data_IF_168718172525
#
_entry.id   IF_168718172525
#
_cell.length_a   1.000
_cell.length_b   1.000
_cell.length_c   1.000
_cell.angle_alpha   90.00
_cell.angle_beta   90.00
_cell.angle_gamma   90.00
#
_symmetry.space_group_name_H-M   'P 1'
#
loop_
_entity.id
_entity.type
_entity.pdbx_description
1 polymer ?
#
# COMPACT_ATOMS: atom_id res chain seq x y z
N UNK A 1 18.07 13.60 -4.09
CA UNK A 1 19.15 12.83 -3.64
C UNK A 1 18.23 11.65 -3.78
N UNK A 2 17.93 10.49 -4.99
CA UNK A 2 16.84 9.78 -5.11
C UNK A 2 17.43 8.45 -4.30
N UNK A 3 16.71 7.43 -3.75
CA UNK A 3 16.99 6.22 -3.54
C UNK A 3 17.04 5.59 -4.58
N UNK A 4 17.93 4.40 -4.56
CA UNK A 4 18.90 3.58 -5.89
C UNK A 4 19.43 2.44 -5.37
N UNK A 5 18.83 1.59 -6.42
CA UNK A 5 19.20 -0.03 -5.63
C UNK A 5 20.22 -0.42 -6.70
N UNK A 6 21.11 -1.26 -5.97
CA UNK A 6 22.63 -1.61 -6.89
C UNK A 6 22.16 -2.17 -8.17
N UNK A 7 23.01 -2.84 -8.96
CA UNK A 7 23.04 -3.50 -10.06
C UNK A 7 22.60 -4.74 -9.69
N UNK A 8 23.47 -5.16 -8.46
CA UNK A 8 23.50 -6.36 -7.76
C UNK A 8 21.99 -7.08 -7.91
N UNK A 9 21.29 -6.27 -7.02
CA UNK A 9 19.73 -5.53 -6.50
C UNK A 9 19.06 -6.01 -7.99
N UNK A 10 19.09 -5.20 -9.06
CA UNK A 10 18.76 -5.30 -10.54
C UNK A 10 19.09 -6.65 -11.03
N UNK A 11 19.86 -7.27 -11.16
CA UNK A 11 20.46 -9.04 -11.21
C UNK A 11 19.59 -9.72 -10.62
N UNK A 12 19.48 -9.37 -9.40
CA UNK A 12 18.71 -10.12 -8.65
C UNK A 12 17.16 -10.44 -8.69
N UNK A 13 16.59 -9.05 -8.41
CA UNK A 13 15.11 -9.09 -9.01
C UNK A 13 15.36 -9.58 -11.04
N UNK A 14 15.97 -9.88 -12.23
CA UNK A 14 16.03 -9.97 -12.91
C UNK A 14 15.77 -11.88 -13.04
N UNK A 15 16.67 -12.07 -11.92
CA UNK A 15 16.88 -13.57 -11.67
C UNK A 15 15.37 -13.93 -11.35
N UNK A 16 15.31 -13.64 -9.98
CA UNK A 16 14.12 -14.28 -8.70
C UNK A 16 12.77 -13.97 -9.21
N UNK A 17 12.36 -12.88 -9.84
CA UNK A 17 11.72 -11.96 -10.18
C UNK A 17 11.11 -11.31 -8.90
N UNK A 18 11.64 -10.96 -7.92
CA UNK A 18 11.28 -10.15 -6.57
C UNK A 18 12.68 -9.84 -6.07
N UNK A 19 12.27 -8.41 -5.49
CA UNK A 19 13.18 -7.83 -4.48
C UNK A 19 12.85 -7.70 -3.02
N UNK A 20 13.48 -7.46 -2.30
CA UNK A 20 13.17 -7.28 -1.07
C UNK A 20 14.16 -5.95 -0.43
N UNK A 21 13.94 -5.49 -0.08
CA UNK A 21 14.28 -3.72 0.22
C UNK A 21 14.13 -3.94 2.07
N UNK A 22 15.50 -3.99 2.67
CA UNK A 22 14.76 -4.46 4.11
C UNK A 22 14.97 -2.60 4.79
N UNK A 23 13.90 -2.36 5.64
CA UNK A 23 14.15 -0.92 6.46
C UNK A 23 14.15 0.09 5.60
N UNK A 24 12.86 -0.05 4.80
CA UNK A 24 12.91 1.42 4.01
C UNK A 24 12.44 2.37 4.75
N UNK A 25 11.40 2.18 5.16
CA UNK A 25 10.29 3.06 6.49
C UNK A 25 11.48 2.80 7.79
N UNK A 26 10.85 4.02 8.03
CA UNK A 26 11.19 3.66 9.80
C UNK A 26 9.82 3.39 10.92
N UNK A 27 10.54 2.82 11.42
CA UNK A 27 9.19 2.10 12.62
C UNK A 27 8.18 3.37 12.91
N UNK A 28 8.80 4.59 12.96
CA UNK A 28 7.51 5.22 13.29
C UNK A 28 6.52 5.74 12.32
N UNK A 29 7.43 5.80 10.89
CA UNK A 29 7.13 6.08 9.30
C UNK A 29 5.66 4.68 9.40
N UNK A 30 6.02 3.53 9.18
CA UNK A 30 5.33 2.29 9.52
C UNK A 30 4.14 2.11 10.66
N UNK A 31 4.54 2.95 11.82
CA UNK A 31 3.38 3.18 12.68
C UNK A 31 2.26 4.39 12.77
N UNK A 32 2.52 4.99 11.89
CA UNK A 32 1.46 6.37 11.47
C UNK A 32 0.38 5.44 10.17
N UNK A 33 1.15 4.88 9.63
CA UNK A 33 0.30 3.78 8.23
C UNK A 33 -0.69 2.72 8.94
N UNK A 34 -0.01 2.46 9.62
CA UNK A 34 -0.65 1.61 10.53
C UNK A 34 -2.00 1.97 10.83
N UNK A 35 -2.09 2.85 11.92
CA UNK A 35 -2.78 3.91 12.27
C UNK A 35 -3.99 4.83 11.69
N UNK A 36 -3.66 5.26 10.39
CA UNK A 36 -3.85 5.58 9.41
C UNK A 36 -4.70 4.32 8.53
N UNK A 37 -4.48 3.28 8.18
CA UNK A 37 -5.48 1.89 7.71
C UNK A 37 -6.22 1.57 9.01
N UNK A 38 -5.85 1.39 10.04
CA UNK A 38 -6.84 0.95 11.04
C UNK A 38 -8.17 2.30 11.36
N UNK A 39 -7.53 3.71 10.90
CA UNK A 39 -8.82 4.33 11.09
C UNK A 39 -9.86 4.16 9.51
N UNK A 40 -9.46 4.16 8.47
CA UNK A 40 -9.83 3.77 7.00
C UNK A 40 -10.72 2.43 7.31
N UNK A 41 -9.94 1.17 7.72
CA UNK A 41 -10.90 0.22 8.08
C UNK A 41 -12.19 0.38 8.76
N UNK A 42 -11.97 1.70 10.10
CA UNK A 42 -13.17 1.56 10.62
C UNK A 42 -14.35 2.44 10.20
N UNK A 43 -13.31 3.56 9.75
CA UNK A 43 -14.38 4.58 9.23
C UNK A 43 -15.65 4.26 7.35
N UNK A 44 -14.67 3.28 7.06
CA UNK A 44 -15.20 2.81 5.63
C UNK A 44 -16.29 1.49 6.15
N UNK A 45 -16.07 0.55 7.52
CA UNK A 45 -16.87 -0.46 7.65
C UNK A 45 -18.13 0.21 8.59
N UNK A 46 -17.90 1.35 9.63
CA UNK A 46 -19.00 2.24 10.26
C UNK A 46 -19.69 2.36 9.34
N UNK A 47 -19.34 3.15 8.53
CA UNK A 47 -20.14 3.94 7.76
C UNK A 47 -20.76 3.26 6.59
N UNK A 48 -20.66 1.93 5.87
CA UNK A 48 -21.57 1.23 5.58
C UNK A 48 -22.49 0.01 6.34
N UNK A 49 -21.92 0.02 7.60
CA UNK A 49 -23.03 -0.36 8.78
C UNK A 49 -23.99 0.11 8.87
N UNK A 50 -23.98 1.40 8.99
CA UNK A 50 -24.82 3.00 9.50
C UNK A 50 -25.70 2.92 8.22
N UNK A 51 -25.24 3.43 6.99
CA UNK A 51 -26.12 3.54 5.95
C UNK A 51 -26.64 2.25 5.18
N UNK A 52 -26.61 0.85 5.91
CA UNK A 52 -26.77 -0.03 5.07
C UNK A 52 -26.52 -0.48 3.81
N UNK A 53 -25.38 0.14 3.17
CA UNK A 53 -24.63 0.24 1.82
C UNK A 53 -23.20 -0.33 2.06
N UNK A 54 -23.37 -1.37 1.19
CA UNK A 54 -21.82 -1.55 0.83
C UNK A 54 -20.99 -0.28 -0.35
N UNK A 55 -19.79 0.01 1.00
CA UNK A 55 -18.80 0.77 -0.23
C UNK A 55 -18.43 0.15 -1.17
N UNK A 56 -18.49 0.50 -2.63
CA UNK A 56 -17.56 -0.67 -3.37
C UNK A 56 -16.30 -0.50 -3.42
N UNK A 57 -15.13 0.25 -2.32
CA UNK A 57 -14.28 0.50 -2.43
C UNK A 57 -13.69 -0.87 -1.58
N UNK A 58 -14.88 -1.51 -0.57
CA UNK A 58 -14.32 -2.71 -0.16
C UNK A 58 -14.95 -4.08 -0.85
N UNK A 59 -13.55 -4.97 -0.82
CA UNK A 59 -13.51 -6.49 -0.82
C UNK A 59 -13.99 -7.24 0.10
N UNK A 60 -15.22 -7.66 0.33
CA UNK A 60 -15.53 -8.99 1.59
C UNK A 60 -16.06 -10.00 1.38
N UNK A 61 -15.35 -10.83 1.80
CA UNK A 61 -15.64 -12.28 2.11
C UNK A 61 -16.69 -12.43 2.60
N UNK A 62 -17.88 -13.33 2.21
CA UNK A 62 -18.36 -14.41 3.36
C UNK A 62 -17.82 -15.61 3.47
N UNK A 63 -18.29 -15.69 4.81
CA UNK A 63 -17.52 -16.64 5.64
C UNK A 63 -18.78 -17.10 6.05
N UNK A 64 -18.66 -18.89 6.92
CA UNK A 64 -19.67 -19.70 7.62
C UNK A 64 -19.84 -18.92 9.33
N UNK A 65 -18.31 -17.99 9.73
CA UNK A 65 -18.29 -17.13 10.47
C UNK A 65 -18.78 -15.95 10.34
N UNK A 66 -19.02 -15.49 9.35
CA UNK A 66 -19.29 -14.06 9.20
C UNK A 66 -18.56 -13.49 7.70
N UNK A 67 -18.75 -11.95 7.93
CA UNK A 67 -18.09 -11.11 6.78
C UNK A 67 -16.59 -10.76 7.29
N UNK A 68 -15.41 -10.47 6.66
CA UNK A 68 -14.17 -10.39 6.17
C UNK A 68 -14.09 -9.61 5.40
N UNK A 69 -13.27 -8.43 5.85
CA UNK A 69 -12.83 -7.58 5.03
C UNK A 69 -11.97 -8.01 3.94
N UNK A 70 -11.48 -7.89 2.97
CA UNK A 70 -10.35 -8.53 2.34
C UNK A 70 -9.11 -7.28 1.69
N UNK A 71 -9.81 -6.32 1.50
CA UNK A 71 -9.29 -5.08 1.12
C UNK A 71 -9.57 -4.15 0.90
N UNK A 72 -9.44 -2.86 0.32
CA UNK A 72 -9.96 -1.52 0.93
C UNK A 72 -9.40 -0.96 -0.94
N UNK A 73 -9.92 -0.43 -1.72
CA UNK A 73 -9.05 -0.02 -2.69
C UNK A 73 -10.21 0.93 -3.60
N UNK A 74 -9.66 2.23 -4.39
CA UNK A 74 -7.98 2.37 -4.01
C UNK A 74 -8.25 3.34 -2.66
N UNK A 75 -7.35 3.19 -2.04
CA UNK A 75 -6.97 4.23 -0.35
C UNK A 75 -5.87 5.30 -0.58
N UNK A 76 -5.18 5.67 -1.14
CA UNK A 76 -4.18 7.04 -1.56
C UNK A 76 -5.73 8.26 -1.40
N UNK A 77 -6.98 8.05 -1.92
CA UNK A 77 -7.68 9.16 -2.25
C UNK A 77 -8.50 9.07 -0.71
N UNK A 78 -8.63 8.51 0.01
CA UNK A 78 -8.96 8.15 1.56
C UNK A 78 -8.46 9.09 2.49
N UNK A 79 -6.64 9.00 1.91
CA UNK A 79 -6.01 9.30 3.31
C UNK A 79 -4.78 10.11 2.31
N UNK A 80 -4.53 11.26 3.00
CA UNK A 80 -3.59 12.14 2.77
C UNK A 80 -2.07 11.65 3.08
N UNK A 81 -1.90 10.67 4.39
CA UNK A 81 -0.88 10.26 4.28
C UNK A 81 -0.30 8.97 3.37
N UNK A 82 -1.88 8.10 3.41
CA UNK A 82 -1.23 7.47 1.95
C UNK A 82 -1.16 7.66 0.84
N UNK A 83 -1.85 8.67 0.53
CA UNK A 83 -1.55 9.87 -0.94
C UNK A 83 0.00 10.03 -0.84
N UNK A 84 0.88 10.54 0.13
CA UNK A 84 1.54 11.12 -0.07
C UNK A 84 2.91 10.39 -0.35
N UNK A 85 2.67 8.47 1.02
CA UNK A 85 2.97 7.81 0.56
C UNK A 85 3.25 7.02 -0.84
N UNK A 86 2.28 7.22 -1.99
CA UNK A 86 2.39 6.74 -3.32
C UNK A 86 3.45 7.34 -4.23
N UNK A 87 3.99 8.80 -3.39
CA UNK A 87 4.94 9.75 -4.23
C UNK A 87 6.34 9.67 -3.36
N UNK A 88 6.49 8.32 -2.60
CA UNK A 88 7.75 8.43 -2.00
C UNK A 88 8.79 8.00 -2.80
N UNK A 89 9.73 9.00 -2.84
CA UNK A 89 11.30 8.54 -3.87
C UNK A 89 11.58 7.28 -3.43
N UNK A 90 11.57 6.65 -2.18
CA UNK A 90 12.16 5.25 -1.69
C UNK A 90 11.32 4.33 -2.36
N UNK A 91 9.90 4.36 -2.88
CA UNK A 91 9.25 3.65 -3.75
C UNK A 91 9.69 3.62 -5.28
N UNK A 92 9.07 5.14 -5.69
CA UNK A 92 9.22 5.34 -6.85
C UNK A 92 10.93 4.90 -7.67
N UNK A 93 11.80 5.37 -6.94
CA UNK A 93 13.45 5.32 -7.51
C UNK A 93 13.23 3.91 -7.76
N UNK A 94 13.41 2.87 -7.27
CA UNK A 94 13.84 1.25 -7.39
C UNK A 94 12.67 0.80 -8.44
N UNK A 95 11.08 1.55 -8.67
CA UNK A 95 10.65 0.83 -9.39
C UNK A 95 10.80 1.36 -10.65
N UNK A 96 11.38 2.97 -11.14
CA UNK A 96 11.56 3.56 -12.30
C UNK A 96 13.04 2.45 -12.45
N UNK A 97 14.20 2.26 -11.59
CA UNK A 97 15.29 1.50 -12.19
C UNK A 97 15.00 0.36 -13.05
N UNK A 98 13.61 -0.66 -11.83
CA UNK A 98 13.71 -1.81 -12.01
C UNK A 98 12.92 -1.86 -13.40
N UNK A 99 12.26 -1.10 -13.94
CA UNK A 99 10.80 -1.38 -15.24
C UNK A 99 11.75 -0.22 -16.53
N UNK A 100 12.71 0.20 -16.07
CA UNK A 100 13.42 1.13 -17.02
C UNK A 100 12.62 2.28 -17.74
N UNK A 101 11.38 2.52 -16.93
CA UNK A 101 10.28 3.67 -17.50
C UNK A 101 10.04 4.56 -16.18
N UNK A 102 9.27 5.58 -16.47
CA UNK A 102 8.63 6.35 -15.65
C UNK A 102 7.42 6.02 -15.04
N UNK A 103 7.05 6.05 -13.60
CA UNK A 103 5.69 6.39 -13.36
C UNK A 103 5.09 7.07 -13.91
N UNK A 104 3.81 6.74 -14.65
CA UNK A 104 2.67 7.75 -14.78
C UNK A 104 1.74 8.62 -14.17
#
# INVERSE_FOLDING_TARGET
MGFEISEQQICQFKTDGDLVLPSVFDPSEVKTMREEADFILELVVNSSLYHQRKSGRLDIRQTQAGQIVRKIQPINDLSLCLSRLSTEKRLLGPLAQLMDDQPI
#
